data_IF_583893325593
#
_entry.id   IF_583893325593
#
_cell.length_a   1.000
_cell.length_b   1.000
_cell.length_c   1.000
_cell.angle_alpha   90.00
_cell.angle_beta   90.00
_cell.angle_gamma   90.00
#
_symmetry.space_group_name_H-M   'P 1'
#
loop_
_entity.id
_entity.type
_entity.pdbx_description
1 polymer ?
#
# COMPACT_ATOMS: atom_id res chain seq x y z
N UNK A 1 16.99 -30.69 -10.87
CA UNK A 1 16.22 -29.88 -11.08
C UNK A 1 16.15 -29.39 -12.76
N UNK A 2 15.33 -29.88 -13.41
CA UNK A 2 15.02 -28.79 -14.98
C UNK A 2 14.70 -27.28 -14.78
N UNK A 3 15.76 -27.13 -15.54
CA UNK A 3 15.59 -25.16 -15.34
C UNK A 3 14.32 -25.43 -16.48
N UNK A 4 13.42 -24.80 -16.10
CA UNK A 4 12.25 -24.32 -17.04
C UNK A 4 12.47 -23.06 -17.94
N UNK A 5 12.84 -23.54 -19.30
CA UNK A 5 13.01 -22.35 -20.50
C UNK A 5 12.19 -21.07 -20.04
N UNK A 6 13.41 -19.82 -19.29
CA UNK A 6 12.34 -18.97 -19.13
C UNK A 6 12.61 -18.18 -19.83
N UNK A 7 11.29 -17.43 -20.41
CA UNK A 7 11.16 -16.48 -21.61
C UNK A 7 10.78 -15.15 -21.13
N UNK A 8 12.26 -14.48 -21.20
CA UNK A 8 11.97 -12.95 -20.34
C UNK A 8 10.72 -12.23 -21.49
N UNK A 9 10.74 -12.15 -22.98
CA UNK A 9 9.81 -11.33 -23.56
C UNK A 9 8.68 -12.26 -22.99
N UNK A 10 8.32 -12.70 -22.93
CA UNK A 10 6.80 -13.66 -21.98
C UNK A 10 6.36 -13.17 -20.71
N UNK A 11 7.57 -13.20 -20.14
CA UNK A 11 7.71 -12.41 -18.50
C UNK A 11 7.36 -11.34 -18.96
N UNK A 12 8.10 -9.96 -19.15
CA UNK A 12 7.73 -9.01 -19.81
C UNK A 12 5.93 -8.43 -20.32
N UNK A 13 6.12 -9.12 -21.24
CA UNK A 13 4.43 -9.23 -22.08
C UNK A 13 3.27 -9.60 -21.05
N UNK A 14 3.93 -10.09 -19.80
CA UNK A 14 2.48 -10.12 -18.02
C UNK A 14 2.08 -9.14 -17.77
N UNK A 15 3.35 -7.92 -17.46
CA UNK A 15 3.03 -7.09 -17.21
C UNK A 15 1.80 -5.66 -18.23
N UNK A 16 2.18 -5.66 -19.00
CA UNK A 16 1.42 -5.02 -19.77
C UNK A 16 -0.42 -4.88 -19.60
N UNK A 17 -0.76 -6.63 -19.69
CA UNK A 17 -2.21 -6.89 -19.55
C UNK A 17 -2.80 -6.22 -17.73
N UNK A 18 -1.58 -6.61 -16.81
CA UNK A 18 -1.65 -6.45 -15.47
C UNK A 18 -1.62 -5.27 -15.11
N UNK A 19 -0.67 -3.93 -15.61
CA UNK A 19 -0.66 -2.74 -15.45
C UNK A 19 -2.27 -2.32 -15.51
N UNK A 20 -2.54 -1.95 -16.50
CA UNK A 20 -3.73 -1.99 -17.31
C UNK A 20 -5.12 -2.68 -16.96
N UNK A 21 -4.86 -3.13 -15.60
CA UNK A 21 -6.17 -3.81 -15.25
C UNK A 21 -6.62 -3.19 -14.35
N UNK A 22 -6.91 -1.94 -13.85
CA UNK A 22 -7.34 -1.24 -12.98
C UNK A 22 -7.87 -0.15 -13.33
N UNK A 23 -9.28 0.30 -12.92
CA UNK A 23 -10.10 1.18 -13.89
C UNK A 23 -9.79 2.83 -13.13
N UNK A 24 -9.52 3.54 -14.49
CA UNK A 24 -9.03 4.55 -13.95
C UNK A 24 -9.69 5.50 -13.26
N UNK A 25 -10.83 5.47 -13.03
CA UNK A 25 -11.83 5.99 -12.34
C UNK A 25 -11.44 5.99 -10.20
N UNK A 26 -10.77 4.72 -10.50
CA UNK A 26 -10.15 4.72 -9.21
C UNK A 26 -8.92 5.30 -8.46
N UNK A 27 -8.41 5.83 -9.66
CA UNK A 27 -6.88 5.89 -9.67
C UNK A 27 -7.28 7.52 -9.39
N UNK A 28 -8.46 8.33 -10.62
CA UNK A 28 -8.65 9.40 -9.95
C UNK A 28 -9.33 10.08 -8.73
N UNK A 29 -10.40 8.79 -8.52
CA UNK A 29 -11.15 9.27 -7.20
C UNK A 29 -10.32 9.27 -6.00
N UNK A 30 -8.44 8.18 -5.53
CA UNK A 30 -7.25 8.19 -5.00
C UNK A 30 -6.71 9.56 -5.31
N UNK A 31 -6.47 9.61 -6.54
CA UNK A 31 -5.67 11.69 -6.57
C UNK A 31 -6.89 12.71 -5.71
N UNK A 32 -7.72 12.74 -6.10
CA UNK A 32 -8.61 13.64 -5.43
C UNK A 32 -8.36 13.83 -3.66
N UNK A 33 -8.69 12.33 -3.59
CA UNK A 33 -8.29 12.13 -1.80
C UNK A 33 -7.53 12.75 -1.14
N UNK A 34 -5.77 12.29 -2.15
CA UNK A 34 -4.54 12.74 -1.69
C UNK A 34 -4.68 14.13 -1.89
N UNK A 35 -5.18 15.17 -2.69
CA UNK A 35 -5.35 16.72 -2.54
C UNK A 35 -5.97 17.39 -1.84
N UNK A 36 -7.19 16.14 -1.17
CA UNK A 36 -8.34 17.23 0.32
C UNK A 36 -6.89 16.78 1.46
N UNK A 37 -6.24 15.50 1.25
CA UNK A 37 -5.10 15.49 1.97
C UNK A 37 -4.02 16.65 2.39
N UNK A 38 -3.76 17.17 1.00
CA UNK A 38 -2.74 18.36 1.14
C UNK A 38 -3.10 19.44 1.28
N UNK A 39 -4.40 19.63 0.72
CA UNK A 39 -5.22 21.13 1.02
C UNK A 39 -5.47 21.29 2.76
N UNK A 40 -5.76 19.86 3.75
CA UNK A 40 -6.32 19.78 4.49
C UNK A 40 -5.15 19.86 5.81
N UNK A 41 -3.99 20.21 5.21
CA UNK A 41 -2.56 19.42 5.76
C UNK A 41 -2.15 18.98 6.64
N UNK A 42 -3.05 17.36 6.07
CA UNK A 42 -3.21 16.22 6.84
C UNK A 42 -1.92 15.49 5.95
N UNK A 43 -1.70 13.90 6.98
CA UNK A 43 -0.85 12.90 6.25
C UNK A 43 -1.11 12.24 5.82
N UNK A 44 -0.30 11.19 5.32
CA UNK A 44 -0.54 9.83 5.08
C UNK A 44 0.19 8.76 5.69
N UNK A 45 -0.84 8.09 6.02
CA UNK A 45 0.06 6.31 6.41
C UNK A 45 0.53 5.87 5.68
N UNK A 46 1.60 5.18 5.07
CA UNK A 46 2.18 4.21 4.43
C UNK A 46 3.05 2.70 4.84
N UNK A 47 2.37 1.70 4.69
CA UNK A 47 2.69 0.74 5.04
C UNK A 47 2.85 -0.61 4.75
N UNK A 48 3.64 -1.58 4.76
CA UNK A 48 3.74 -3.35 3.51
C UNK A 48 4.81 -3.65 4.62
N UNK A 49 4.68 -4.94 3.93
CA UNK A 49 5.90 -5.90 4.68
C UNK A 49 7.15 -6.29 3.34
N UNK A 50 8.14 -6.63 3.95
CA UNK A 50 8.89 -6.91 2.45
C UNK A 50 8.85 -6.19 1.23
N UNK A 51 8.64 -6.60 0.34
CA UNK A 51 9.02 -5.67 -1.14
C UNK A 51 7.65 -4.13 -0.95
N UNK A 52 6.13 -5.09 -0.49
CA UNK A 52 5.25 -4.28 -0.14
C UNK A 52 5.96 -3.02 1.04
N UNK A 53 7.12 -3.00 1.94
CA UNK A 53 7.36 -1.92 2.22
C UNK A 53 8.46 -1.29 1.73
N UNK A 54 9.13 -1.85 1.13
CA UNK A 54 10.53 -1.29 -0.29
C UNK A 54 9.36 -0.04 -1.02
N UNK A 55 8.07 -0.01 -1.40
CA UNK A 55 7.30 0.08 -2.28
C UNK A 55 7.13 1.51 -1.17
N UNK A 56 6.14 1.50 -0.14
CA UNK A 56 5.70 2.45 0.88
C UNK A 56 7.27 3.29 0.96
N UNK A 57 8.17 2.64 1.39
CA UNK A 57 9.66 3.74 1.86
C UNK A 57 9.98 4.40 0.67
N UNK A 58 9.71 4.02 -0.93
CA UNK A 58 10.05 4.84 -2.21
C UNK A 58 8.50 6.21 -1.87
N UNK A 59 7.66 5.68 -2.27
CA UNK A 59 6.76 6.61 -2.35
C UNK A 59 6.28 7.23 -1.24
N UNK A 60 6.74 7.40 -0.11
CA UNK A 60 6.34 8.48 0.80
C UNK A 60 7.25 9.56 0.81
N UNK A 61 8.78 8.92 0.42
CA UNK A 61 9.08 10.12 -0.08
C UNK A 61 9.23 11.04 -0.82
N UNK A 62 8.34 10.41 -2.39
CA UNK A 62 7.78 10.98 -3.66
C UNK A 62 6.61 12.04 -3.01
N UNK A 63 5.90 11.55 -2.63
CA UNK A 63 4.77 12.23 -1.97
C UNK A 63 5.09 13.68 -1.31
N UNK A 64 6.03 13.20 -0.44
CA UNK A 64 6.69 14.25 0.82
C UNK A 64 7.49 15.51 0.09
N UNK A 65 8.58 15.01 -0.97
CA UNK A 65 9.17 15.54 -2.03
C UNK A 65 8.89 16.33 -2.95
N UNK A 66 8.15 15.76 -3.62
CA UNK A 66 7.68 16.30 -5.29
C UNK A 66 6.15 16.58 -4.82
N UNK A 67 5.40 16.01 -4.44
CA UNK A 67 3.70 15.93 -4.41
C UNK A 67 3.56 17.16 -3.08
N UNK A 68 4.28 17.28 -1.89
CA UNK A 68 4.48 18.54 -1.20
C UNK A 68 3.04 17.87 -0.18
N UNK A 69 3.12 16.62 0.01
CA UNK A 69 1.59 15.65 1.11
C UNK A 69 2.77 14.82 2.06
N UNK A 70 2.69 15.56 3.20
CA UNK A 70 3.44 14.65 4.04
C UNK A 70 2.94 13.19 4.56
N UNK A 71 3.57 12.77 4.15
CA UNK A 71 3.88 10.94 4.28
C UNK A 71 4.91 10.48 5.22
N UNK A 72 4.53 9.46 5.15
CA UNK A 72 5.33 8.66 6.85
C UNK A 72 4.89 7.50 6.39
N UNK A 73 6.27 6.42 6.71
CA UNK A 73 5.90 4.58 6.53
C UNK A 73 6.61 4.34 8.09
N UNK A 74 6.50 3.36 8.27
CA UNK A 74 6.90 2.63 9.65
C UNK A 74 7.83 2.02 9.52
N UNK A 75 8.98 1.98 8.81
CA UNK A 75 10.07 0.83 8.57
C UNK A 75 11.52 1.20 8.83
N UNK A 76 11.34 1.94 10.12
CA UNK A 76 12.15 2.16 11.44
C UNK A 76 12.68 0.66 12.16
N UNK A 77 13.93 0.25 11.95
CA UNK A 77 14.47 -1.22 12.54
C UNK A 77 13.65 -1.07 13.70
N UNK A 78 13.94 -0.28 14.36
CA UNK A 78 14.17 -0.07 16.03
C UNK A 78 12.63 0.19 16.27
N UNK A 79 11.89 0.99 15.86
CA UNK A 79 10.27 0.95 15.85
C UNK A 79 9.85 -0.36 15.59
N UNK A 80 10.27 -1.26 14.89
CA UNK A 80 9.44 -2.26 14.23
C UNK A 80 10.15 -3.55 15.70
N UNK A 81 10.95 -3.21 15.68
CA UNK A 81 11.74 -4.09 16.74
C UNK A 81 11.18 -4.01 18.41
N UNK A 82 11.21 -3.07 18.63
CA UNK A 82 10.57 -2.41 20.07
C UNK A 82 8.81 -2.50 19.59
N UNK A 83 8.06 -2.56 18.71
CA UNK A 83 6.37 -2.47 19.07
C UNK A 83 6.46 -4.18 18.63
N UNK A 84 7.01 -4.63 17.86
CA UNK A 84 6.71 -6.13 18.07
C UNK A 84 7.33 -7.34 19.57
N UNK A 85 7.92 -6.59 19.75
CA UNK A 85 8.66 -6.96 21.20
C UNK A 85 7.51 -7.13 22.28
N UNK A 86 6.89 -6.08 22.59
CA UNK A 86 5.92 -5.36 23.50
C UNK A 86 4.71 -5.50 23.13
N UNK A 87 4.12 -5.52 21.77
CA UNK A 87 2.54 -6.27 21.75
C UNK A 87 2.65 -6.98 20.39
N UNK A 88 3.78 -7.61 20.12
CA UNK A 88 3.53 -8.90 19.27
C UNK A 88 3.65 -8.34 18.18
N UNK A 89 4.09 -8.96 16.94
CA UNK A 89 4.16 -8.81 15.24
C UNK A 89 2.99 -8.83 14.71
N UNK A 90 2.32 -9.23 15.03
CA UNK A 90 0.78 -9.21 14.81
C UNK A 90 0.20 -7.58 14.77
N UNK A 91 0.42 -6.97 16.01
CA UNK A 91 -0.01 -5.46 16.54
C UNK A 91 0.66 -4.80 16.11
N UNK A 92 2.19 -4.92 15.56
CA UNK A 92 2.99 -3.83 16.11
C UNK A 92 2.67 -2.47 14.94
N UNK A 93 2.14 -2.85 13.46
CA UNK A 93 1.77 -1.89 12.98
C UNK A 93 0.20 -1.75 13.14
N UNK A 94 -0.89 -2.19 13.97
CA UNK A 94 -1.74 -1.25 14.22
C UNK A 94 -1.47 -0.43 15.13
N UNK A 95 -0.42 -0.17 16.85
CA UNK A 95 0.47 0.43 17.83
C UNK A 95 0.62 1.60 17.18
N UNK A 96 1.66 1.13 16.10
CA UNK A 96 2.29 2.81 15.54
C UNK A 96 1.33 3.49 14.58
N UNK A 97 -0.08 2.77 13.85
CA UNK A 97 -0.32 3.62 13.72
C UNK A 97 -1.21 4.26 15.02
N UNK A 98 -1.96 3.69 15.93
CA UNK A 98 -2.38 4.16 16.99
C UNK A 98 -1.68 5.50 17.80
N UNK A 99 -0.56 5.65 17.62
CA UNK A 99 0.11 6.67 18.17
C UNK A 99 0.87 7.74 17.40
N UNK A 100 0.68 7.32 16.07
CA UNK A 100 0.86 8.46 14.85
C UNK A 100 -0.12 9.32 14.03
N UNK A 101 -1.25 8.69 14.56
CA UNK A 101 -2.76 8.73 13.44
C UNK A 101 -3.05 10.05 14.43
N UNK A 102 -3.54 11.10 13.55
CA UNK A 102 -4.33 12.70 13.87
C UNK A 102 -5.50 12.34 12.99
N UNK A 103 -6.39 12.85 13.80
CA UNK A 103 -7.45 12.47 13.04
C UNK A 103 -7.80 14.03 11.73
N UNK A 104 -8.30 13.28 10.37
CA UNK A 104 -8.20 13.40 9.38
C UNK A 104 -7.51 13.64 8.30
N UNK A 105 -6.45 12.05 8.88
CA UNK A 105 -5.29 11.57 8.46
C UNK A 105 -5.52 10.53 7.21
N UNK A 106 -4.88 9.79 6.52
CA UNK A 106 -5.60 8.74 5.48
C UNK A 106 -4.24 7.65 5.66
N UNK A 107 -4.42 6.08 5.55
CA UNK A 107 -3.70 5.09 5.68
C UNK A 107 -3.56 4.44 4.29
N UNK A 108 -2.65 4.16 4.09
CA UNK A 108 -2.67 3.44 2.64
C UNK A 108 -1.66 1.82 2.97
N UNK A 109 -2.60 0.31 2.81
CA UNK A 109 -1.66 -0.38 3.50
C UNK A 109 -1.54 -1.48 2.30
N UNK A 110 -0.44 -1.71 1.95
CA UNK A 110 -0.19 -2.71 0.45
C UNK A 110 0.58 -4.33 1.31
N UNK A 111 -0.33 -5.45 1.30
CA UNK A 111 -0.13 -6.81 1.17
C UNK A 111 -0.28 -7.64 -0.20
N UNK A 112 0.46 -8.24 -1.07
CA UNK A 112 0.32 -8.90 -1.95
C UNK A 112 -1.01 -9.91 -1.96
N UNK A 113 -0.51 -10.70 -0.75
CA UNK A 113 -1.68 -11.89 -0.61
C UNK A 113 -2.74 -11.73 -0.07
N UNK A 114 -2.72 -9.98 0.66
CA UNK A 114 -3.94 -9.46 1.43
C UNK A 114 -4.15 -10.47 2.65
N UNK A 115 -3.44 -10.99 3.07
CA UNK A 115 -3.78 -12.02 4.38
C UNK A 115 -2.42 -11.69 5.72
N UNK A 116 -1.90 -10.91 5.27
CA UNK A 116 -0.34 -10.69 6.26
C UNK A 116 -1.18 -9.64 7.63
N UNK A 117 -1.20 -10.73 8.89
CA UNK A 117 -2.03 -10.65 9.73
C UNK A 117 -1.82 -9.14 10.47
N UNK A 118 -0.41 -8.53 10.41
CA UNK A 118 -0.11 -7.47 11.02
C UNK A 118 -0.56 -6.32 10.23
N UNK A 119 -0.92 -6.64 8.79
CA UNK A 119 -1.63 -5.44 7.97
C UNK A 119 -3.03 -5.57 8.52
N UNK A 120 -3.66 -7.17 8.20
CA UNK A 120 -5.45 -7.06 8.35
C UNK A 120 -5.07 -6.31 9.57
N UNK A 121 -4.59 -6.07 10.87
CA UNK A 121 -4.87 -5.82 11.81
C UNK A 121 -4.98 -4.31 12.42
N UNK A 122 -3.98 -3.83 11.60
CA UNK A 122 -4.14 -2.54 11.39
C UNK A 122 -5.20 -1.58 10.46
N UNK A 123 -5.43 -2.43 9.24
CA UNK A 123 -6.62 -2.78 8.18
C UNK A 123 -7.99 -2.14 9.77
N UNK A 124 -8.08 -3.33 10.34
CA UNK A 124 -9.30 -3.09 11.15
C UNK A 124 -9.62 -2.26 12.47
N UNK A 125 -8.11 -1.84 12.12
CA UNK A 125 -8.43 -0.65 13.83
C UNK A 125 -8.78 0.44 12.73
N UNK A 126 -7.85 0.75 11.33
CA UNK A 126 -8.69 2.01 10.64
C UNK A 126 -9.80 1.81 10.69
N UNK A 127 -10.21 1.11 10.44
CA UNK A 127 -11.71 0.61 9.85
C UNK A 127 -12.44 0.72 10.68
N UNK A 128 -12.28 0.84 11.95
CA UNK A 128 -13.40 0.88 12.87
C UNK A 128 -12.98 2.08 13.94
N UNK A 129 -11.58 3.06 13.54
CA UNK A 129 -11.67 4.35 13.87
C UNK A 129 -11.72 5.20 13.10
N UNK A 130 -12.58 4.62 11.88
CA UNK A 130 -12.87 5.71 10.81
C UNK A 130 -12.16 6.45 10.11
N UNK A 131 -10.78 6.27 10.12
CA UNK A 131 -10.06 6.21 9.30
C UNK A 131 -10.07 6.10 7.58
N UNK A 132 -9.48 6.96 7.22
CA UNK A 132 -9.26 6.91 5.25
C UNK A 132 -9.04 5.65 4.74
N UNK A 133 -8.86 4.68 4.59
CA UNK A 133 -8.23 3.72 4.33
C UNK A 133 -8.32 3.12 2.79
N UNK A 134 -7.24 2.89 2.16
CA UNK A 134 -6.86 2.53 0.89
C UNK A 134 -5.90 1.24 0.83
N UNK A 135 -6.19 -0.01 0.61
CA UNK A 135 -5.82 -1.24 0.23
C UNK A 135 -5.15 -1.61 -1.16
N UNK A 136 -4.36 -2.21 -0.93
CA UNK A 136 -3.41 -2.77 -2.24
C UNK A 136 -3.33 -4.03 -1.96
N UNK A 137 -3.77 -5.20 -2.79
CA UNK A 137 -3.44 -6.28 -2.81
C UNK A 137 -3.66 -7.19 -4.37
N UNK A 138 -3.64 -8.64 -4.14
CA UNK A 138 -3.82 -9.71 -5.40
C UNK A 138 -4.30 -10.63 -4.97
N UNK A 139 -3.79 -12.23 -5.07
CA UNK A 139 -4.16 -13.30 -5.11
C UNK A 139 -5.56 -13.02 -5.16
N UNK A 140 -6.13 -13.82 -4.02
CA UNK A 140 -7.54 -14.06 -4.24
C UNK A 140 -8.60 -13.42 -3.85
N UNK A 141 -9.52 -13.00 -5.14
CA UNK A 141 -10.75 -11.53 -5.05
C UNK A 141 -10.80 -11.28 -3.90
N UNK A 142 -11.38 -12.55 -2.97
CA UNK A 142 -11.94 -12.68 -1.60
C UNK A 142 -11.08 -12.17 -0.53
N UNK A 143 -10.08 -11.74 -0.86
CA UNK A 143 -8.72 -11.64 0.35
C UNK A 143 -9.29 -10.68 1.63
N UNK A 144 -8.66 -11.08 2.82
CA UNK A 144 -9.47 -10.07 3.78
C UNK A 144 -9.25 -8.67 3.87
N UNK A 145 -7.42 -8.34 3.54
CA UNK A 145 -7.64 -6.84 3.00
C UNK A 145 -8.30 -5.89 2.22
N UNK A 146 -8.48 -6.45 0.99
CA UNK A 146 -9.73 -6.48 0.13
C UNK A 146 -10.94 -5.63 0.79
N UNK A 147 -11.29 -6.67 1.74
CA UNK A 147 -12.78 -6.22 2.13
C UNK A 147 -12.89 -4.94 3.28
N UNK A 148 -11.80 -4.39 3.49
CA UNK A 148 -11.50 -3.10 4.15
C UNK A 148 -11.32 -1.92 3.92
N UNK A 149 -11.13 -1.59 3.08
CA UNK A 149 -10.57 -0.08 2.43
C UNK A 149 -12.00 0.59 1.85
N UNK A 150 -11.48 1.79 1.63
CA UNK A 150 -12.51 2.66 1.11
C UNK A 150 -12.20 2.89 -0.35
N UNK A 151 -10.88 2.48 -0.77
CA UNK A 151 -10.86 2.49 -2.09
C UNK A 151 -9.83 1.39 -1.90
N UNK A 152 -10.49 0.24 -3.23
CA UNK A 152 -9.05 -1.44 -3.21
C UNK A 152 -8.76 -1.89 -4.15
N UNK A 153 -7.17 -1.19 -4.79
CA UNK A 153 -6.77 -1.99 -5.68
C UNK A 153 -6.49 -3.32 -5.98
N UNK A 154 -6.75 -4.21 -6.84
CA UNK A 154 -6.97 -5.90 -6.34
C UNK A 154 -6.11 -5.90 -7.73
N UNK A 155 -5.12 -6.76 -7.51
CA UNK A 155 -4.74 -7.62 -9.07
C UNK A 155 -4.73 -9.18 -8.99
N UNK A 156 -5.62 -9.99 -10.00
CA UNK A 156 -5.85 -10.59 -10.36
C UNK A 156 -4.30 -11.41 -10.64
N UNK A 157 -3.71 -11.54 -9.87
CA UNK A 157 -2.54 -12.86 -9.81
C UNK A 157 -2.00 -13.31 -8.51
N UNK A 158 -1.36 -14.68 -8.82
CA UNK A 158 -0.61 -15.21 -7.84
C UNK A 158 0.99 -15.17 -7.54
N UNK A 159 1.27 -14.32 -8.40
CA UNK A 159 3.09 -14.30 -8.42
C UNK A 159 3.21 -12.68 -7.63
N UNK A 160 3.95 -13.13 -6.38
CA UNK A 160 4.96 -11.92 -5.59
C UNK A 160 5.37 -10.78 -6.93
N UNK A 161 6.14 -11.09 -7.57
CA UNK A 161 6.97 -10.34 -7.78
C UNK A 161 6.22 -9.23 -8.80
N UNK A 162 5.24 -10.09 -9.76
CA UNK A 162 4.83 -9.29 -10.62
C UNK A 162 3.43 -8.27 -9.37
N UNK A 163 2.79 -8.96 -8.74
CA UNK A 163 1.72 -7.95 -7.83
C UNK A 163 2.99 -6.89 -7.27
N UNK A 164 4.05 -6.93 -6.78
CA UNK A 164 4.63 -5.80 -6.16
C UNK A 164 4.95 -4.92 -7.39
N UNK A 165 5.43 -5.20 -7.98
CA UNK A 165 5.83 -4.46 -9.24
C UNK A 165 4.84 -3.43 -10.05
N UNK A 166 3.49 -4.07 -10.04
CA UNK A 166 2.76 -3.28 -10.46
C UNK A 166 1.82 -2.69 -9.77
N UNK A 167 2.01 -3.15 -8.49
CA UNK A 167 1.73 -2.02 -7.13
C UNK A 167 2.48 -1.08 -7.59
N UNK A 168 3.70 -0.89 -7.22
CA UNK A 168 4.42 0.16 -7.57
C UNK A 168 4.23 1.13 -8.69
N UNK A 169 4.24 0.54 -10.21
CA UNK A 169 3.60 1.44 -11.13
C UNK A 169 2.81 1.73 -10.66
N UNK A 170 1.54 1.52 -10.47
CA UNK A 170 0.24 2.31 -9.53
C UNK A 170 0.13 3.48 -8.86
N UNK A 171 0.81 3.01 -8.30
CA UNK A 171 1.68 3.96 -6.92
C UNK A 171 1.88 4.94 -7.61
N UNK A 172 3.37 5.00 -8.44
CA UNK A 172 4.22 5.91 -8.72
C UNK A 172 3.51 6.62 -9.97
N UNK A 173 2.87 6.37 -10.45
CA UNK A 173 1.41 6.94 -11.82
C UNK A 173 1.16 7.79 -11.36
N UNK A 174 0.12 7.29 -9.56
CA UNK A 174 -0.32 8.24 -8.85
C UNK A 174 0.40 9.63 -8.35
N UNK A 175 1.30 9.08 -7.77
CA UNK A 175 2.25 10.51 -7.29
C UNK A 175 3.09 11.28 -8.64
N UNK A 176 3.14 10.68 -9.90
CA UNK A 176 3.27 11.99 -11.36
C UNK A 176 2.16 12.27 -11.80
N UNK A 177 1.01 12.33 -11.72
CA UNK A 177 -0.31 12.43 -11.83
C UNK A 177 -0.25 13.79 -10.63
N UNK A 178 0.19 13.69 -9.48
CA UNK A 178 -0.43 15.07 -8.33
C UNK A 178 1.39 15.60 -8.32
N UNK A 179 1.59 15.70 -9.42
CA UNK A 179 3.23 16.95 -9.66
C UNK A 179 2.77 17.97 -10.77
N UNK A 180 1.42 17.78 -11.05
CA UNK A 180 0.86 18.70 -11.92
C UNK A 180 -0.07 19.90 -11.61
#
# INVERSE_FOLDING_TARGET
MKIKNFSFEKHLQKFDKHINSEKIEKFEKLKKKLLDIKKSKKKIMIAGNGGSSAIASHVSVDLTKNCRIRCTNFNEYDLITCFANDFGYEKWLQKAIEYYYDKGDCIILISSSGKSKNIINAARYAKKRGIYLITFSGFESNNSLRKLGKINFWLNCKDYNTIESVHQIWLLTLVDSLLV
#
